data_IF_912275187199
#
_entry.id   IF_912275187199
#
_cell.length_a   1.000
_cell.length_b   1.000
_cell.length_c   1.000
_cell.angle_alpha   90.00
_cell.angle_beta   90.00
_cell.angle_gamma   90.00
#
_symmetry.space_group_name_H-M   'P 1'
#
loop_
_entity.id
_entity.type
_entity.pdbx_description
1 polymer ?
#
# COMPACT_ATOMS: atom_id res chain seq x y z
N UNK A 1 0.33 -15.67 33.28
CA UNK A 1 1.31 -15.73 32.41
C UNK A 1 0.96 -14.99 31.10
N UNK A 2 1.60 -14.09 30.50
CA UNK A 2 1.37 -13.32 29.48
C UNK A 2 1.90 -13.74 28.38
N UNK A 3 1.16 -14.11 27.22
CA UNK A 3 2.25 -14.98 26.32
C UNK A 3 2.89 -13.74 25.29
N UNK A 4 4.14 -14.31 24.70
CA UNK A 4 5.22 -13.60 24.16
C UNK A 4 5.14 -12.87 23.04
N UNK A 5 5.29 -11.45 22.29
CA UNK A 5 5.46 -10.93 21.20
C UNK A 5 5.53 -11.52 20.09
N UNK A 6 6.10 -13.14 19.65
CA UNK A 6 6.92 -13.23 18.59
C UNK A 6 5.89 -13.93 17.74
N UNK A 7 5.15 -13.61 17.32
CA UNK A 7 3.94 -14.15 16.54
C UNK A 7 3.85 -13.72 15.39
N UNK A 8 4.11 -11.80 15.65
CA UNK A 8 3.62 -11.14 14.50
C UNK A 8 4.72 -11.05 13.31
N UNK A 9 6.03 -11.02 13.71
CA UNK A 9 6.92 -10.92 12.59
C UNK A 9 7.21 -12.10 11.11
N UNK A 10 6.64 -12.82 11.32
CA UNK A 10 6.49 -13.84 9.90
C UNK A 10 5.87 -13.89 8.88
N UNK A 11 4.71 -12.83 9.41
CA UNK A 11 3.74 -12.38 7.96
C UNK A 11 4.15 -11.19 7.78
N UNK A 12 5.12 -10.31 7.76
CA UNK A 12 5.26 -9.04 7.64
C UNK A 12 6.13 -8.58 6.64
N UNK A 13 6.43 -9.34 5.68
CA UNK A 13 7.47 -8.77 4.43
C UNK A 13 6.57 -9.31 2.88
N UNK A 14 5.60 -10.07 3.16
CA UNK A 14 4.85 -10.45 1.92
C UNK A 14 2.77 -10.29 2.07
N UNK A 15 2.69 -9.99 3.10
CA UNK A 15 1.01 -9.40 3.26
C UNK A 15 1.18 -8.61 4.34
N UNK A 16 0.97 -7.22 4.10
CA UNK A 16 0.57 -5.94 4.88
C UNK A 16 -0.96 -6.06 4.63
N UNK A 17 -2.05 -6.71 4.69
CA UNK A 17 -3.31 -6.95 4.47
C UNK A 17 -4.03 -7.87 4.72
N UNK A 18 -3.82 -8.60 5.63
CA UNK A 18 -4.95 -10.04 5.93
C UNK A 18 -4.74 -9.98 7.69
N UNK A 19 -6.20 -9.86 8.26
CA UNK A 19 -6.38 -10.19 9.31
C UNK A 19 -6.00 -11.75 9.80
N UNK A 20 -5.69 -11.85 11.56
CA UNK A 20 -4.98 -12.96 11.54
C UNK A 20 -6.17 -13.97 12.05
N UNK A 21 -6.49 -15.16 11.14
CA UNK A 21 -7.99 -16.49 11.40
C UNK A 21 -7.63 -16.95 12.32
N UNK A 22 -7.64 -16.69 13.44
CA UNK A 22 -7.99 -17.54 14.60
C UNK A 22 -8.27 -19.15 14.32
N UNK A 23 -7.60 -19.85 14.95
CA UNK A 23 -7.81 -21.59 14.57
C UNK A 23 -9.42 -21.59 15.62
N UNK A 24 -10.84 -22.01 14.72
CA UNK A 24 -12.02 -22.37 15.24
C UNK A 24 -12.76 -22.82 13.99
N UNK A 25 -13.15 -23.82 13.76
CA UNK A 25 -14.17 -24.48 13.07
C UNK A 25 -14.05 -24.24 11.56
N UNK A 26 -13.24 -25.03 10.61
CA UNK A 26 -13.61 -24.96 9.39
C UNK A 26 -15.15 -24.79 9.14
N UNK A 27 -15.32 -23.74 7.86
CA UNK A 27 -16.91 -22.90 7.44
C UNK A 27 -17.45 -24.15 6.67
N UNK A 28 -18.17 -24.64 6.49
CA UNK A 28 -18.80 -25.69 5.61
C UNK A 28 -19.62 -24.87 4.60
N UNK A 29 -19.50 -24.73 3.31
CA UNK A 29 -19.47 -24.73 2.25
C UNK A 29 -20.64 -23.63 1.62
N UNK A 30 -20.43 -22.85 1.56
CA UNK A 30 -22.21 -21.86 1.44
C UNK A 30 -22.83 -22.61 0.23
N UNK A 31 -23.92 -22.31 0.08
CA UNK A 31 -24.64 -23.51 -1.25
C UNK A 31 -25.08 -21.92 -2.43
N UNK A 32 -25.20 -22.38 -3.41
CA UNK A 32 -25.36 -21.77 -4.84
C UNK A 32 -26.14 -20.17 -4.64
N UNK A 33 -25.78 -19.06 -4.42
CA UNK A 33 -26.97 -18.43 -3.89
C UNK A 33 -26.16 -17.32 -2.90
N UNK A 34 -25.91 -16.42 -3.95
CA UNK A 34 -25.50 -15.13 -3.41
C UNK A 34 -25.55 -14.72 -2.06
N UNK A 35 -24.30 -15.35 -1.25
CA UNK A 35 -24.38 -14.07 0.03
C UNK A 35 -24.53 -12.42 0.10
N UNK A 36 -25.33 -11.67 -0.65
CA UNK A 36 -26.01 -10.41 -0.44
C UNK A 36 -27.29 -10.58 0.80
N UNK A 37 -26.94 -9.58 2.09
CA UNK A 37 -27.29 -9.25 3.32
C UNK A 37 -27.73 -7.95 2.83
N UNK A 38 -29.29 -7.83 2.32
CA UNK A 38 -29.98 -5.96 2.47
C UNK A 38 -29.05 -5.62 3.66
N UNK A 39 -29.16 -5.90 4.94
CA UNK A 39 -29.54 -5.37 6.33
C UNK A 39 -27.95 -4.72 6.29
N UNK A 40 -26.96 -5.15 6.23
CA UNK A 40 -25.48 -4.44 5.41
C UNK A 40 -26.00 -2.70 5.06
N UNK A 41 -26.57 -2.72 4.51
CA UNK A 41 -26.80 -1.02 3.85
C UNK A 41 -27.45 -0.42 4.81
N UNK A 42 -28.52 -0.91 5.32
CA UNK A 42 -29.72 -0.30 6.27
C UNK A 42 -29.07 0.03 7.53
N UNK A 43 -28.11 -0.87 8.01
CA UNK A 43 -27.18 -0.24 9.50
C UNK A 43 -26.77 1.32 8.68
N UNK A 44 -26.35 1.65 7.59
CA UNK A 44 -25.88 2.95 7.39
C UNK A 44 -26.69 4.09 6.87
N UNK A 45 -27.85 4.50 7.93
CA UNK A 45 -28.46 5.38 7.30
C UNK A 45 -28.33 6.58 7.45
N UNK A 46 -27.17 6.90 8.84
CA UNK A 46 -26.75 7.91 9.30
C UNK A 46 -27.88 8.19 10.55
N UNK A 47 -28.22 7.28 11.20
CA UNK A 47 -28.68 7.63 12.39
C UNK A 47 -28.11 7.06 13.27
N UNK A 48 -28.42 7.52 14.45
CA UNK A 48 -27.14 7.50 16.01
C UNK A 48 -27.05 5.68 16.06
N UNK A 49 -28.03 5.01 15.73
CA UNK A 49 -27.07 3.08 15.57
C UNK A 49 -25.96 2.87 14.54
N UNK A 50 -25.99 4.31 13.13
CA UNK A 50 -24.97 3.37 12.43
C UNK A 50 -23.17 3.20 13.00
N UNK A 51 -22.94 2.26 12.41
CA UNK A 51 -21.94 2.07 13.46
C UNK A 51 -20.89 2.72 12.71
N UNK A 52 -19.29 2.85 13.88
CA UNK A 52 -18.03 3.46 13.46
C UNK A 52 -17.04 2.82 11.99
N UNK A 53 -17.37 2.98 10.96
CA UNK A 53 -16.78 2.56 9.87
C UNK A 53 -15.44 2.49 9.55
N UNK A 54 -14.90 1.79 9.03
CA UNK A 54 -13.47 1.64 8.06
C UNK A 54 -13.12 1.45 6.65
N UNK A 55 -12.24 2.15 5.91
CA UNK A 55 -12.02 2.08 4.71
C UNK A 55 -12.74 1.50 4.01
N UNK A 56 -12.49 -0.36 4.21
CA UNK A 56 -12.80 -1.62 3.59
C UNK A 56 -14.32 -1.73 3.86
N UNK A 57 -14.85 -1.24 5.19
CA UNK A 57 -16.14 -1.38 5.31
C UNK A 57 -16.98 -0.47 4.33
N UNK A 58 -16.88 0.63 4.22
CA UNK A 58 -17.46 1.69 3.43
C UNK A 58 -17.22 0.95 1.94
N UNK A 59 -15.93 0.87 1.32
CA UNK A 59 -15.68 0.47 -0.11
C UNK A 59 -17.08 -0.91 -0.21
N UNK A 60 -16.79 -1.66 0.51
CA UNK A 60 -17.89 -2.51 0.19
C UNK A 60 -19.21 -1.83 0.09
N UNK A 61 -19.44 -1.37 0.89
CA UNK A 61 -21.02 -0.51 0.56
C UNK A 61 -21.33 0.39 -0.60
N UNK A 62 -19.77 0.87 -0.85
CA UNK A 62 -20.33 1.38 -1.86
C UNK A 62 -20.51 0.42 -3.43
N UNK A 63 -19.43 -0.65 -3.32
CA UNK A 63 -19.83 -2.15 -4.22
C UNK A 63 -21.27 -2.72 -4.04
N UNK A 64 -21.55 -2.97 -2.62
CA UNK A 64 -22.97 -3.52 -2.94
C UNK A 64 -24.35 -2.20 -3.32
N UNK A 65 -24.14 -1.35 -2.86
CA UNK A 65 -24.80 -0.52 -3.47
C UNK A 65 -25.18 -0.26 -4.70
N UNK A 66 -23.89 -0.79 -5.25
CA UNK A 66 -23.68 -0.15 -7.23
C UNK A 66 -24.40 -1.80 -7.44
N UNK A 67 -24.41 -2.74 -6.91
CA UNK A 67 -25.39 -3.70 -7.42
C UNK A 67 -26.24 -4.19 -7.43
N UNK A 68 -27.10 -3.06 -6.27
CA UNK A 68 -28.32 -2.74 -6.41
C UNK A 68 -28.89 -1.67 -7.20
N UNK A 69 -28.42 -1.05 -7.50
CA UNK A 69 -28.91 0.04 -8.35
C UNK A 69 -28.51 0.08 -10.11
N UNK A 70 -27.95 -1.26 -10.06
CA UNK A 70 -28.11 -2.10 -11.84
C UNK A 70 -27.35 -0.97 -12.34
N UNK A 71 -27.35 -1.20 -13.55
CA UNK A 71 -26.97 -0.41 -14.77
C UNK A 71 -27.23 1.51 -14.83
N UNK A 72 -28.18 1.69 -14.36
CA UNK A 72 -28.65 3.12 -14.52
C UNK A 72 -28.47 4.25 -13.91
N UNK A 73 -27.26 3.29 -12.46
CA UNK A 73 -26.83 4.13 -11.39
C UNK A 73 -25.24 3.53 -11.44
N UNK A 74 -24.35 3.36 -12.23
CA UNK A 74 -23.64 3.36 -12.37
C UNK A 74 -22.29 3.95 -10.66
N UNK A 75 -22.20 3.32 -9.89
CA UNK A 75 -20.94 3.57 -8.69
C UNK A 75 -20.15 3.14 -9.38
N UNK A 76 -18.49 4.00 -9.17
CA UNK A 76 -17.37 3.48 -9.48
C UNK A 76 -17.06 2.24 -8.73
N UNK A 77 -15.92 1.78 -9.21
CA UNK A 77 -15.70 0.37 -8.74
C UNK A 77 -14.78 1.16 -7.33
N UNK A 78 -14.70 0.73 -6.57
CA UNK A 78 -14.14 0.27 -5.69
C UNK A 78 -12.35 0.65 -5.34
N UNK A 79 -12.13 -0.24 -5.96
CA UNK A 79 -10.24 -0.22 -6.70
C UNK A 79 -10.06 1.01 -7.24
N UNK A 80 -10.99 1.34 -8.46
CA UNK A 80 -10.73 3.04 -8.88
C UNK A 80 -10.69 4.26 -7.49
N UNK A 81 -11.84 3.89 -7.00
CA UNK A 81 -11.77 5.04 -5.70
C UNK A 81 -10.58 4.91 -4.60
N UNK A 82 -10.12 3.58 -4.17
CA UNK A 82 -8.67 3.66 -3.68
C UNK A 82 -7.48 4.08 -4.41
N UNK A 83 -7.58 3.81 -5.38
CA UNK A 83 -6.39 4.55 -6.18
C UNK A 83 -6.20 6.21 -6.26
N UNK A 84 -7.55 6.22 -6.17
CA UNK A 84 -7.47 7.92 -6.51
C UNK A 84 -7.25 8.41 -4.86
N UNK A 85 -7.75 7.20 -3.90
CA UNK A 85 -7.27 8.02 -2.73
C UNK A 85 -5.80 8.28 -2.53
N UNK A 86 -5.15 6.85 -2.57
CA UNK A 86 -3.58 6.95 -2.83
C UNK A 86 -3.07 7.99 -3.14
N UNK A 87 -2.91 8.63 -4.83
CA UNK A 87 -2.67 10.09 -5.27
C UNK A 87 -3.13 10.98 -4.11
N UNK A 88 -4.11 11.15 -3.66
CA UNK A 88 -4.23 11.62 -2.32
C UNK A 88 -3.49 12.08 -1.27
N UNK A 89 -3.33 11.39 -1.01
CA UNK A 89 -2.45 10.77 0.39
C UNK A 89 -1.22 10.96 0.24
N UNK A 90 -0.56 10.85 -1.05
CA UNK A 90 0.76 10.90 -1.13
C UNK A 90 1.15 12.68 -0.74
N UNK A 91 -0.06 13.67 -1.26
CA UNK A 91 0.41 14.79 -1.01
C UNK A 91 0.05 15.36 0.82
N UNK A 92 -0.05 14.27 1.27
CA UNK A 92 -0.64 14.82 3.17
C UNK A 92 -1.52 14.71 3.33
N UNK A 93 -2.70 14.61 2.73
CA UNK A 93 -3.72 14.79 3.12
C UNK A 93 -4.73 13.38 3.34
N UNK A 94 -5.56 13.45 4.15
CA UNK A 94 -6.76 12.18 4.20
C UNK A 94 -7.92 12.71 3.56
N UNK A 95 -7.55 11.50 2.31
CA UNK A 95 -9.18 11.66 1.32
C UNK A 95 -10.15 11.14 2.09
N UNK A 96 -11.69 11.77 2.02
CA UNK A 96 -12.69 11.78 2.93
C UNK A 96 -13.66 10.76 1.67
N UNK A 97 -14.10 9.41 1.83
CA UNK A 97 -15.42 9.18 1.03
C UNK A 97 -16.63 9.38 1.41
N UNK A 98 -17.49 9.65 0.72
CA UNK A 98 -19.09 9.84 1.14
C UNK A 98 -20.20 9.66 0.05
N UNK A 99 -20.95 8.57 1.12
CA UNK A 99 -22.39 8.15 -0.44
C UNK A 99 -23.27 8.55 0.82
N UNK A 100 -23.87 9.04 -0.12
CA UNK A 100 -25.33 9.77 0.14
C UNK A 100 -26.39 9.17 -1.18
N UNK A 101 -26.65 8.25 -0.76
CA UNK A 101 -27.38 7.40 -1.38
C UNK A 101 -28.83 7.14 -1.17
N UNK A 102 -29.78 6.67 -1.96
CA UNK A 102 -30.81 6.20 -2.13
C UNK A 102 -30.83 4.76 -2.59
N UNK A 103 -30.85 3.80 -2.73
CA UNK A 103 -31.08 2.01 -3.44
C UNK A 103 -32.20 1.33 -3.51
N UNK A 104 -32.64 0.77 -4.49
CA UNK A 104 -33.32 -0.09 -3.97
C UNK A 104 -33.17 -1.39 -3.12
N UNK A 105 -34.53 -1.04 -2.39
CA UNK A 105 -34.39 -2.95 -1.24
C UNK A 105 -33.91 -4.00 -2.52
N UNK A 106 -33.31 -4.75 -1.74
CA UNK A 106 -33.44 -6.21 -2.64
C UNK A 106 -34.82 -7.00 -2.64
N UNK A 107 -35.36 -6.80 -1.81
CA UNK A 107 -37.10 -7.34 -1.97
C UNK A 107 -37.74 -6.35 -2.79
N UNK A 108 -37.82 -5.38 -2.82
CA UNK A 108 -38.68 -4.76 -3.77
C UNK A 108 -40.10 -3.80 -3.15
N UNK A 109 -39.65 -3.74 -1.61
CA UNK A 109 -40.49 -3.14 -1.01
C UNK A 109 -40.07 -1.73 -0.45
N UNK A 110 -39.04 -1.45 -0.86
CA UNK A 110 -38.81 0.20 -0.82
C UNK A 110 -37.50 0.47 -0.98
N UNK A 111 -37.20 1.37 -0.70
CA UNK A 111 -35.37 2.02 -0.89
C UNK A 111 -34.34 2.27 0.17
N UNK A 112 -33.46 1.79 0.65
CA UNK A 112 -32.28 2.23 1.21
C UNK A 112 -31.88 3.10 1.17
N UNK A 113 -31.95 4.26 2.31
CA UNK A 113 -30.58 5.70 2.64
C UNK A 113 -29.39 5.23 3.16
N UNK A 114 -28.66 5.55 2.17
CA UNK A 114 -27.49 5.67 2.85
C UNK A 114 -26.63 6.33 3.17
N UNK A 115 -25.90 7.12 4.33
CA UNK A 115 -25.25 7.97 4.41
C UNK A 115 -23.92 7.39 5.39
N UNK A 116 -22.90 7.43 4.70
CA UNK A 116 -21.36 6.62 4.65
C UNK A 116 -20.27 7.55 4.65
N UNK A 117 -19.16 8.02 5.68
CA UNK A 117 -18.30 8.58 5.38
C UNK A 117 -17.17 7.30 6.20
N UNK A 118 -15.90 7.71 5.63
CA UNK A 118 -15.08 7.04 5.57
C UNK A 118 -13.82 7.98 5.47
N UNK A 119 -12.28 7.60 6.45
CA UNK A 119 -11.21 8.40 5.63
C UNK A 119 -10.68 6.99 4.74
N UNK A 120 -10.26 7.18 4.05
CA UNK A 120 -9.67 6.30 3.05
C UNK A 120 -8.26 5.71 3.54
N UNK A 121 -7.30 6.97 4.31
CA UNK A 121 -6.17 6.53 4.44
C UNK A 121 -6.54 6.50 6.26
N UNK A 122 -6.51 5.59 6.59
CA UNK A 122 -7.18 5.16 8.00
C UNK A 122 -6.11 6.13 9.54
N UNK A 123 -4.72 6.55 8.76
CA UNK A 123 -4.31 6.76 9.88
C UNK A 123 -3.04 8.03 9.06
N UNK A 124 -2.74 9.02 10.17
CA UNK A 124 -1.66 9.79 9.97
C UNK A 124 -0.18 10.12 10.99
N UNK A 125 1.28 10.35 10.72
CA UNK A 125 2.04 10.68 11.13
C UNK A 125 1.69 12.24 11.97
N UNK A 126 1.67 13.45 10.85
CA UNK A 126 0.58 14.23 11.55
C UNK A 126 0.50 14.98 12.42
N UNK A 127 0.94 14.66 13.56
CA UNK A 127 0.11 15.02 14.47
C UNK A 127 -0.75 16.81 14.67
N UNK A 128 0.44 17.41 14.53
CA UNK A 128 -0.54 18.94 14.77
C UNK A 128 -0.83 19.29 13.15
N UNK A 129 -0.84 18.42 12.23
CA UNK A 129 -1.13 18.88 11.02
C UNK A 129 -2.08 18.10 9.72
N UNK A 130 -2.63 17.50 10.84
CA UNK A 130 -3.86 15.98 9.59
C UNK A 130 -5.02 17.29 8.80
N UNK A 131 -4.76 16.92 7.44
CA UNK A 131 -5.88 17.72 6.58
C UNK A 131 -6.76 16.75 6.11
N UNK A 132 -8.37 16.87 6.47
CA UNK A 132 -9.15 15.83 5.67
C UNK A 132 -9.71 17.03 4.56
N UNK A 133 -9.90 15.94 3.46
CA UNK A 133 -10.38 16.39 2.15
C UNK A 133 -11.39 15.16 1.43
N UNK A 134 -12.77 15.82 1.24
CA UNK A 134 -14.08 15.25 0.25
C UNK A 134 -13.75 16.42 -0.40
N UNK A 135 -13.06 15.36 -2.39
CA UNK A 135 -13.42 15.59 -3.34
C UNK A 135 -14.94 15.34 -4.21
N UNK A 136 -14.90 16.12 -5.37
CA UNK A 136 -16.03 15.75 -5.88
C UNK A 136 -15.96 13.93 -6.67
N UNK A 137 -14.89 13.82 -6.86
CA UNK A 137 -14.78 12.40 -7.36
C UNK A 137 -15.08 11.16 -6.16
N UNK A 138 -15.09 11.34 -5.11
CA UNK A 138 -15.47 10.59 -3.72
C UNK A 138 -16.51 10.83 -3.32
N UNK A 139 -17.41 12.14 -3.79
CA UNK A 139 -18.66 11.92 -3.00
C UNK A 139 -19.93 11.58 -4.16
N UNK A 140 -20.30 10.54 -3.17
CA UNK A 140 -21.70 10.02 -3.99
C UNK A 140 -23.06 10.53 -3.99
N UNK A 141 -23.91 11.03 -4.56
CA UNK A 141 -25.13 11.24 -4.17
C UNK A 141 -26.01 10.77 -5.33
N UNK A 142 -27.83 10.69 -4.92
CA UNK A 142 -28.50 10.19 -5.59
C UNK A 142 -29.05 11.68 -6.21
N UNK A 143 -28.67 12.60 -6.06
CA UNK A 143 -29.48 13.75 -6.01
C UNK A 143 -28.34 15.35 -6.14
N UNK A 144 -29.13 16.59 -5.76
CA UNK A 144 -27.96 17.37 -5.66
C UNK A 144 -27.99 17.66 -4.59
N UNK A 145 -26.55 17.87 -4.03
CA UNK A 145 -26.01 18.47 -1.98
C UNK A 145 -26.50 19.67 -1.81
N UNK A 146 -27.58 19.28 -1.61
CA UNK A 146 -28.94 20.47 -0.95
C UNK A 146 -28.28 20.17 0.21
N UNK A 147 -27.42 19.70 1.04
CA UNK A 147 -27.55 19.62 2.47
C UNK A 147 -25.88 20.13 3.06
N UNK A 148 -25.91 21.21 4.34
CA UNK A 148 -24.64 21.18 4.42
C UNK A 148 -23.88 20.56 5.28
N UNK A 149 -22.40 19.69 4.83
CA UNK A 149 -21.73 19.10 5.74
C UNK A 149 -20.79 19.98 6.76
N UNK A 150 -20.17 18.93 7.46
CA UNK A 150 -19.72 19.21 8.47
C UNK A 150 -18.98 17.99 8.54
N UNK A 151 -17.78 18.26 9.47
CA UNK A 151 -16.99 17.35 9.58
C UNK A 151 -16.36 17.97 11.53
N UNK A 152 -15.91 16.98 12.35
CA UNK A 152 -15.97 16.79 13.77
C UNK A 152 -14.63 15.93 13.65
N UNK A 153 -13.35 16.52 13.49
CA UNK A 153 -12.35 15.45 13.43
C UNK A 153 -11.58 14.96 14.69
N UNK A 154 -12.66 14.75 16.07
CA UNK A 154 -12.14 14.72 17.37
C UNK A 154 -10.67 15.38 17.70
N UNK A 155 -10.41 16.70 16.99
CA UNK A 155 -9.36 17.28 17.83
C UNK A 155 -10.11 18.31 19.33
N UNK A 156 -11.32 17.93 19.44
CA UNK A 156 -11.91 19.17 20.70
C UNK A 156 -12.37 20.36 19.96
N UNK A 157 -12.69 20.85 18.43
CA UNK A 157 -12.70 21.88 18.46
C UNK A 157 -14.64 21.59 17.93
N UNK A 158 -14.90 20.41 17.69
CA UNK A 158 -16.47 19.72 17.30
C UNK A 158 -16.37 19.98 15.94
N UNK A 159 -18.25 20.24 15.21
CA UNK A 159 -18.19 20.24 14.00
C UNK A 159 -17.86 21.46 13.45
N UNK A 160 -17.16 21.50 12.49
CA UNK A 160 -17.05 22.91 11.35
C UNK A 160 -16.73 21.99 10.07
N UNK A 161 -17.27 23.40 9.07
CA UNK A 161 -17.37 23.02 7.30
C UNK A 161 -16.76 22.15 7.02
N UNK A 162 -17.19 21.50 6.26
CA UNK A 162 -16.55 20.56 5.00
C UNK A 162 -16.52 20.94 3.57
N UNK A 163 -16.25 21.72 3.22
CA UNK A 163 -16.44 22.33 1.83
C UNK A 163 -15.31 21.00 1.02
N UNK A 164 -16.56 21.34 -0.53
CA UNK A 164 -16.31 20.18 -1.79
C UNK A 164 -14.63 20.50 -1.81
N UNK A 165 -13.81 19.48 -2.19
CA UNK A 165 -12.47 19.88 -2.60
C UNK A 165 -11.13 20.95 -1.70
N UNK A 166 -11.53 21.13 -0.30
CA UNK A 166 -11.05 22.54 0.27
C UNK A 166 -10.53 21.08 1.48
N UNK A 167 -9.53 21.39 2.26
CA UNK A 167 -8.45 20.87 3.12
C UNK A 167 -9.22 21.34 4.39
N UNK A 168 -9.57 20.48 5.25
CA UNK A 168 -9.89 20.94 6.46
C UNK A 168 -8.81 20.17 7.58
N UNK A 169 -8.28 21.30 8.52
CA UNK A 169 -7.38 21.22 9.14
C UNK A 169 -7.70 20.45 10.94
N UNK A 170 -6.79 19.20 11.32
CA UNK A 170 -7.08 19.67 12.40
C UNK A 170 -5.58 19.03 13.36
N UNK A 171 -5.98 19.57 14.63
CA UNK A 171 -4.36 19.78 15.53
C UNK A 171 -5.01 18.99 16.52
N UNK A 172 -4.33 17.78 16.65
CA UNK A 172 -4.29 16.46 17.71
C UNK A 172 -3.26 17.38 19.29
N UNK A 173 -3.86 17.22 20.32
CA UNK A 173 -2.59 16.92 21.63
C UNK A 173 -2.20 15.91 21.26
N UNK A 174 -2.64 14.70 21.24
CA UNK A 174 -1.73 13.70 21.29
C UNK A 174 -2.57 12.27 20.37
N UNK A 175 -1.41 11.88 20.08
CA UNK A 175 -1.43 10.75 19.32
C UNK A 175 -2.91 9.56 20.31
N UNK A 176 -3.04 8.48 19.17
CA UNK A 176 -4.39 7.38 19.57
C UNK A 176 -5.38 7.37 18.43
N UNK A 177 -6.15 6.71 18.48
CA UNK A 177 -7.28 6.36 17.99
C UNK A 177 -8.22 7.45 17.88
N UNK A 178 -8.65 8.00 16.71
CA UNK A 178 -9.98 9.34 16.79
C UNK A 178 -11.20 8.54 16.28
N UNK A 179 -12.36 9.31 16.89
CA UNK A 179 -13.49 8.79 15.72
C UNK A 179 -14.00 10.11 14.96
N UNK A 180 -13.59 9.99 14.06
CA UNK A 180 -14.09 11.18 13.10
C UNK A 180 -15.43 11.47 12.76
N UNK A 181 -16.00 12.04 12.53
CA UNK A 181 -17.84 11.94 12.67
C UNK A 181 -17.94 13.59 11.54
N UNK A 182 -19.21 12.51 10.38
CA UNK A 182 -19.26 13.69 9.36
C UNK A 182 -20.74 13.52 9.18
N UNK A 183 -21.27 14.87 9.15
CA UNK A 183 -22.42 15.12 9.43
C UNK A 183 -23.45 16.26 7.91
N UNK A 184 -24.07 15.80 7.46
CA UNK A 184 -25.34 16.00 6.25
C UNK A 184 -26.45 17.13 7.10
N UNK A 185 -26.23 18.43 7.17
CA UNK A 185 -27.91 19.15 7.72
C UNK A 185 -28.76 19.14 6.69
N UNK A 186 -29.74 18.43 6.28
CA UNK A 186 -30.79 18.81 5.13
C UNK A 186 -31.70 20.37 5.11
N UNK A 187 -31.81 20.33 4.44
CA UNK A 187 -32.52 22.12 4.02
C UNK A 187 -33.87 22.09 5.22
N UNK A 188 -34.35 21.28 5.75
CA UNK A 188 -35.36 20.81 6.41
C UNK A 188 -35.04 20.49 7.99
N UNK A 189 -33.17 20.76 8.38
CA UNK A 189 -33.02 20.73 9.58
C UNK A 189 -33.08 19.72 10.05
N UNK A 190 -33.77 18.63 9.55
CA UNK A 190 -33.01 16.97 9.68
C UNK A 190 -31.18 16.35 9.72
N UNK A 191 -30.99 15.91 10.20
CA UNK A 191 -29.47 15.01 10.69
C UNK A 191 -28.65 14.12 10.00
N UNK A 192 -28.14 13.68 9.54
CA UNK A 192 -27.66 11.80 9.25
C UNK A 192 -26.00 12.62 9.44
N UNK A 193 -25.44 11.64 10.42
CA UNK A 193 -24.00 11.92 10.76
C UNK A 193 -23.77 10.36 10.75
N UNK A 194 -22.33 10.14 10.23
CA UNK A 194 -21.84 9.28 10.06
C UNK A 194 -20.56 9.13 10.57
N UNK A 195 -19.69 8.09 11.09
CA UNK A 195 -18.63 8.26 11.98
C UNK A 195 -17.85 6.86 11.58
N UNK A 196 -16.19 7.32 11.50
CA UNK A 196 -15.10 6.23 11.42
C UNK A 196 -14.12 6.59 12.21
N UNK A 197 -13.52 5.70 12.38
CA UNK A 197 -11.95 5.38 12.79
C UNK A 197 -10.77 6.42 11.90
N UNK A 198 -9.98 6.79 12.74
CA UNK A 198 -8.67 7.57 12.12
C UNK A 198 -7.71 7.51 13.15
N UNK A 199 -6.32 7.15 13.17
CA UNK A 199 -5.26 6.70 13.97
C UNK A 199 -4.33 7.62 13.66
N UNK A 200 -4.27 8.64 15.13
CA UNK A 200 -2.92 9.65 15.14
C UNK A 200 -1.72 9.15 15.55
N UNK A 201 -0.82 9.00 14.74
CA UNK A 201 0.35 7.93 15.24
C UNK A 201 1.20 9.15 14.89
N UNK A 202 1.73 8.88 16.76
CA UNK A 202 3.28 9.74 17.01
C UNK A 202 4.55 9.48 15.90
N UNK A 203 4.94 10.19 14.98
CA UNK A 203 6.50 9.58 14.32
C UNK A 203 7.26 10.43 14.72
N UNK A 204 8.18 9.68 15.35
CA UNK A 204 9.88 9.85 15.68
C UNK A 204 10.57 9.72 14.61
N UNK A 205 10.23 10.27 13.64
CA UNK A 205 11.12 10.58 12.27
C UNK A 205 11.15 11.79 11.89
N UNK A 206 12.59 12.19 11.63
CA UNK A 206 12.78 13.48 11.00
C UNK A 206 12.57 13.63 9.42
N UNK A 207 11.95 14.68 9.12
CA UNK A 207 12.01 14.86 7.50
C UNK A 207 12.89 14.19 6.83
N UNK A 208 13.29 14.28 5.80
CA UNK A 208 13.90 13.74 4.69
C UNK A 208 14.93 15.29 4.42
N UNK A 209 16.32 15.13 4.67
CA UNK A 209 17.08 16.00 4.49
C UNK A 209 17.13 16.05 2.68
N UNK A 210 16.68 15.52 1.43
CA UNK A 210 16.14 15.99 0.41
C UNK A 210 15.79 14.47 0.27
N UNK A 211 14.42 14.80 -1.07
CA UNK A 211 14.15 13.70 -1.87
C UNK A 211 14.18 13.82 -3.39
N UNK A 212 14.86 13.02 -3.71
CA UNK A 212 15.43 12.67 -5.58
C UNK A 212 14.51 12.20 -5.90
N UNK A 213 13.63 12.86 -7.41
CA UNK A 213 13.26 12.15 -8.01
C UNK A 213 13.95 11.54 -9.29
N UNK A 214 13.61 10.24 -9.00
CA UNK A 214 14.33 9.30 -10.14
C UNK A 214 13.63 9.07 -11.68
N UNK A 215 14.47 9.07 -12.46
CA UNK A 215 13.59 8.70 -13.59
C UNK A 215 14.82 7.52 -14.12
N UNK A 216 13.71 6.06 -14.81
CA UNK A 216 14.63 5.63 -15.74
C UNK A 216 15.23 6.29 -16.85
N UNK A 217 16.40 5.61 -17.55
CA UNK A 217 16.63 5.67 -18.63
C UNK A 217 16.34 4.80 -19.83
N UNK A 218 16.77 3.78 -19.12
CA UNK A 218 16.17 2.79 -20.12
C UNK A 218 14.64 1.94 -19.54
N UNK A 219 14.47 1.74 -21.39
CA UNK A 219 13.16 1.62 -21.32
C UNK A 219 13.17 -0.21 -21.12
N UNK A 220 11.74 -0.89 -20.13
CA UNK A 220 11.63 -2.19 -20.29
C UNK A 220 10.25 -2.47 -21.51
N UNK A 221 10.04 -2.93 -22.29
CA UNK A 221 8.68 -2.86 -22.85
C UNK A 221 8.08 -1.38 -23.43
N UNK A 222 9.11 -1.04 -24.08
CA UNK A 222 8.89 0.79 -24.40
C UNK A 222 8.39 1.89 -23.30
N UNK A 223 8.57 0.96 -21.96
CA UNK A 223 7.63 2.22 -21.05
C UNK A 223 9.04 2.56 -20.30
N UNK A 224 9.15 3.40 -19.24
CA UNK A 224 10.28 3.94 -17.98
C UNK A 224 9.67 3.80 -16.86
N UNK A 225 10.39 3.58 -16.19
CA UNK A 225 10.19 3.38 -14.56
C UNK A 225 10.58 5.00 -13.90
N UNK A 226 9.59 5.09 -12.69
CA UNK A 226 10.14 6.01 -11.98
C UNK A 226 9.95 6.24 -10.20
N UNK A 227 10.53 6.91 -9.66
CA UNK A 227 10.29 6.83 -8.28
C UNK A 227 10.69 8.16 -7.67
N UNK A 228 10.42 8.43 -6.16
CA UNK A 228 11.20 9.35 -5.28
C UNK A 228 12.66 8.17 -4.31
N UNK A 229 13.54 8.81 -3.97
CA UNK A 229 14.11 8.66 -3.13
C UNK A 229 14.73 9.64 -2.03
N UNK A 230 14.47 9.53 -0.58
CA UNK A 230 14.50 9.91 0.64
C UNK A 230 15.68 9.79 1.08
N UNK A 231 16.22 11.34 1.02
CA UNK A 231 17.87 10.96 1.67
C UNK A 231 17.51 11.44 3.17
N UNK A 232 18.59 11.01 4.06
CA UNK A 232 18.27 11.15 5.67
C UNK A 232 19.74 11.04 5.78
N UNK A 233 20.50 12.13 5.95
CA UNK A 233 22.32 12.46 6.25
C UNK A 233 22.52 12.02 7.18
N UNK A 234 24.01 11.54 7.65
CA UNK A 234 24.34 11.46 8.73
C UNK A 234 24.26 12.62 9.46
N UNK A 235 23.92 12.73 10.65
CA UNK A 235 24.65 14.20 11.71
C UNK A 235 25.61 14.67 11.40
N UNK A 236 26.91 14.18 11.25
CA UNK A 236 28.22 14.37 10.35
C UNK A 236 28.11 14.84 9.45
N UNK A 237 27.36 14.91 8.68
CA UNK A 237 27.32 15.41 6.73
C UNK A 237 26.28 16.49 7.21
N UNK A 238 27.05 17.36 6.21
CA UNK A 238 26.24 18.60 5.52
C UNK A 238 25.49 18.41 4.41
N UNK A 239 26.34 17.35 3.08
CA UNK A 239 25.77 16.76 2.11
C UNK A 239 26.08 15.11 2.23
N UNK A 240 25.34 14.55 0.99
CA UNK A 240 25.36 13.23 0.49
C UNK A 240 26.89 12.68 0.51
N UNK A 241 27.57 11.83 1.51
CA UNK A 241 28.78 11.76 1.46
C UNK A 241 29.12 10.10 1.27
N UNK A 242 28.28 9.07 2.09
CA UNK A 242 28.80 7.68 2.43
C UNK A 242 27.28 7.04 1.97
N UNK A 243 26.50 6.88 1.19
CA UNK A 243 25.64 6.48 1.19
C UNK A 243 25.12 4.67 1.39
N UNK A 244 24.22 4.48 2.22
CA UNK A 244 23.84 3.49 2.31
C UNK A 244 22.39 3.13 1.82
N UNK A 245 22.08 2.84 0.56
CA UNK A 245 21.20 2.91 -0.50
C UNK A 245 20.29 1.46 -0.44
N UNK A 246 18.63 1.83 0.32
CA UNK A 246 18.10 1.10 0.23
C UNK A 246 17.25 1.09 -0.81
N UNK A 247 16.76 0.02 -0.64
CA UNK A 247 15.21 -0.57 -2.07
C UNK A 247 14.68 -1.17 -1.39
N UNK A 248 12.97 -0.06 -1.58
CA UNK A 248 12.29 -0.82 -0.91
C UNK A 248 11.02 -2.38 -1.70
N UNK A 249 10.41 -2.74 -1.28
CA UNK A 249 9.91 -4.28 -1.77
C UNK A 249 8.68 -3.79 -2.64
N UNK A 250 8.19 -5.31 -2.39
CA UNK A 250 6.58 -5.04 -3.44
C UNK A 250 5.46 -3.92 -1.95
N UNK A 251 5.47 -2.30 -3.04
CA UNK A 251 4.27 -2.00 -1.94
C UNK A 251 3.16 -2.27 -3.22
N UNK A 252 1.83 -2.40 -2.41
CA UNK A 252 0.86 -3.33 -2.99
C UNK A 252 -0.40 -2.35 -3.84
N UNK A 253 -0.35 -0.90 -2.71
CA UNK A 253 -1.28 0.01 -3.12
C UNK A 253 -0.59 1.48 -3.28
N UNK A 254 0.93 1.55 -3.77
CA UNK A 254 1.38 2.65 -3.55
C UNK A 254 1.67 4.10 -2.62
N UNK A 255 0.74 3.27 -1.39
CA UNK A 255 0.62 4.14 -0.13
C UNK A 255 1.72 4.52 1.03
N UNK A 256 3.16 3.80 0.60
CA UNK A 256 4.22 4.37 1.57
C UNK A 256 4.69 5.61 0.77
N UNK A 257 4.77 6.53 1.82
CA UNK A 257 5.71 7.67 1.41
C UNK A 257 7.10 7.92 2.38
N UNK A 258 7.89 9.07 2.69
CA UNK A 258 8.71 8.96 3.01
C UNK A 258 8.70 8.45 4.88
N UNK A 259 7.60 8.73 5.53
CA UNK A 259 6.73 8.35 6.48
C UNK A 259 7.23 7.19 6.91
N UNK A 260 5.95 6.50 6.37
CA UNK A 260 5.61 5.19 6.46
C UNK A 260 6.91 4.30 5.87
N UNK A 261 8.07 4.46 4.92
CA UNK A 261 9.08 4.06 5.15
C UNK A 261 9.95 4.04 6.01
N UNK A 262 10.14 5.32 6.83
CA UNK A 262 11.59 5.58 7.73
C UNK A 262 10.51 4.83 9.10
N UNK A 263 9.65 5.19 9.08
CA UNK A 263 8.78 4.00 10.11
C UNK A 263 9.08 2.41 9.97
N UNK A 264 8.92 2.04 9.38
CA UNK A 264 8.95 0.40 8.65
C UNK A 264 10.49 0.39 8.80
N UNK A 265 11.65 0.67 8.75
CA UNK A 265 12.96 0.96 8.63
C UNK A 265 13.12 0.88 10.14
N UNK A 266 13.04 1.99 10.68
CA UNK A 266 13.60 2.27 11.72
C UNK A 266 12.41 1.62 13.47
N UNK A 267 11.97 0.49 13.00
CA UNK A 267 11.12 -0.48 13.62
C UNK A 267 12.00 -1.20 15.26
N UNK A 268 13.66 -0.67 14.61
CA UNK A 268 14.55 -1.97 15.00
C UNK A 268 16.09 -0.36 14.76
N UNK A 269 15.45 0.67 14.86
CA UNK A 269 16.31 1.70 14.46
C UNK A 269 16.95 1.69 13.60
N UNK A 270 17.25 1.10 12.13
CA UNK A 270 18.04 0.80 11.25
C UNK A 270 18.25 2.03 10.97
N UNK A 271 17.51 2.92 10.66
CA UNK A 271 17.91 4.08 9.74
C UNK A 271 19.02 4.90 10.64
N UNK A 272 18.49 5.30 11.86
CA UNK A 272 19.35 5.83 12.61
C UNK A 272 20.87 5.41 13.41
N UNK A 273 20.88 3.92 13.28
CA UNK A 273 21.93 3.15 13.36
C UNK A 273 22.37 3.48 12.46
N UNK A 274 21.98 3.27 10.79
CA UNK A 274 23.11 3.81 9.69
C UNK A 274 23.69 5.19 9.84
N UNK A 275 22.79 6.34 10.34
CA UNK A 275 23.14 7.56 10.30
C UNK A 275 24.33 7.84 11.65
N UNK A 276 24.03 6.94 12.90
CA UNK A 276 25.04 6.87 14.44
C UNK A 276 26.45 6.41 13.54
N UNK A 277 26.41 5.63 12.52
CA UNK A 277 27.34 4.96 12.18
C UNK A 277 28.08 5.66 10.69
N UNK A 278 27.69 6.83 10.57
CA UNK A 278 28.58 7.35 9.38
C UNK A 278 27.88 7.18 8.01
N UNK A 279 26.61 6.81 7.90
CA UNK A 279 26.35 6.62 6.89
C UNK A 279 24.84 7.70 5.95
N UNK A 280 24.87 7.53 5.20
CA UNK A 280 23.89 8.69 5.02
C UNK A 280 22.84 7.94 4.15
N UNK A 281 21.60 7.40 4.75
CA UNK A 281 20.33 6.40 4.10
C UNK A 281 19.92 6.80 3.39
N UNK A 282 20.03 6.67 1.70
CA UNK A 282 19.00 6.93 0.57
C UNK A 282 17.69 5.99 0.42
N UNK A 283 16.40 6.57 0.87
CA UNK A 283 15.77 5.09 0.56
C UNK A 283 14.31 5.45 -0.66
N UNK A 284 14.70 4.35 -1.68
CA UNK A 284 13.87 4.21 -3.08
C UNK A 284 12.43 3.74 -2.73
N UNK A 285 11.56 4.65 -2.93
CA UNK A 285 9.94 4.82 -3.11
C UNK A 285 10.10 4.55 -4.45
N UNK A 286 9.40 3.37 -5.42
CA UNK A 286 8.75 3.49 -6.37
C UNK A 286 7.82 3.95 -7.19
N UNK A 287 7.25 4.56 -7.78
CA UNK A 287 6.36 5.29 -8.20
C UNK A 287 5.34 3.77 -8.36
N UNK A 288 5.30 2.85 -8.95
CA UNK A 288 4.70 1.54 -9.00
C UNK A 288 5.37 0.48 -9.08
N UNK A 289 5.51 0.02 -7.94
CA UNK A 289 6.19 -1.31 -7.61
C UNK A 289 5.60 -2.16 -7.61
N UNK A 290 4.67 -2.58 -8.23
CA UNK A 290 3.94 -3.89 -9.16
C UNK A 290 4.34 -3.96 -10.06
N UNK A 291 4.49 -3.22 -11.00
CA UNK A 291 5.31 -3.06 -12.56
C UNK A 291 6.61 -4.55 -12.81
N UNK A 292 6.21 -4.70 -14.05
CA UNK A 292 7.94 -5.36 -13.99
C UNK A 292 9.13 -5.06 -13.17
N UNK A 293 9.63 -6.43 -12.52
CA UNK A 293 10.85 -6.08 -11.94
C UNK A 293 12.00 -5.36 -12.69
N UNK A 294 12.23 -6.13 -13.88
CA UNK A 294 13.14 -5.25 -15.11
C UNK A 294 12.79 -3.69 -15.07
N UNK A 295 11.26 -3.18 -15.24
CA UNK A 295 11.54 -1.74 -15.46
C UNK A 295 11.70 -1.13 -13.64
N UNK A 296 11.22 -1.48 -12.72
CA UNK A 296 11.82 -1.14 -11.90
C UNK A 296 13.38 -1.51 -11.66
N UNK A 297 13.97 -2.37 -11.86
CA UNK A 297 15.68 -2.32 -12.13
C UNK A 297 16.10 -1.46 -12.81
N UNK A 298 15.48 -0.56 -13.56
CA UNK A 298 15.75 0.45 -14.33
C UNK A 298 15.90 1.83 -13.58
N UNK A 299 15.02 1.56 -12.37
CA UNK A 299 14.72 2.74 -11.80
C UNK A 299 16.22 2.73 -10.38
N UNK A 300 16.63 1.70 -10.46
CA UNK A 300 17.31 1.07 -9.76
C UNK A 300 18.63 1.49 -10.06
N UNK A 301 19.12 1.10 -11.36
CA UNK A 301 19.92 2.12 -12.08
C UNK A 301 19.99 3.52 -12.01
N UNK A 302 18.76 4.19 -12.37
CA UNK A 302 19.13 5.66 -12.24
C UNK A 302 19.15 5.85 -10.81
N UNK A 303 18.72 5.62 -9.97
CA UNK A 303 19.15 6.11 -8.66
C UNK A 303 20.98 5.33 -8.02
N UNK A 304 21.29 4.80 -9.03
CA UNK A 304 22.72 4.34 -8.51
C UNK A 304 23.55 5.37 -9.28
N UNK A 305 23.02 5.87 -10.28
CA UNK A 305 24.17 6.83 -11.42
C UNK A 305 23.85 7.80 -10.21
N UNK A 306 22.57 8.77 -10.06
CA UNK A 306 22.52 9.92 -9.37
C UNK A 306 23.01 10.16 -8.37
N UNK A 307 22.95 8.85 -7.42
CA UNK A 307 23.37 9.57 -5.87
C UNK A 307 24.74 9.05 -6.09
N UNK A 308 25.48 8.24 -7.68
CA UNK A 308 26.78 8.09 -7.75
C UNK A 308 27.55 9.72 -8.09
N UNK A 309 26.83 10.33 -9.20
CA UNK A 309 27.00 12.13 -9.63
C UNK A 309 27.28 12.39 -8.29
N UNK A 310 26.68 12.72 -6.97
CA UNK A 310 26.33 13.49 -5.76
C UNK A 310 27.26 13.17 -4.71
N UNK A 311 28.19 11.95 -5.23
CA UNK A 311 29.24 11.96 -4.09
C UNK A 311 31.05 11.89 -4.79
N UNK A 312 31.98 12.31 -3.88
CA UNK A 312 32.89 12.32 -4.50
C UNK A 312 33.35 10.98 -5.51
N UNK A 313 34.11 10.98 -6.35
CA UNK A 313 34.78 9.83 -7.64
C UNK A 313 35.13 8.79 -7.47
N UNK A 314 36.12 8.94 -5.85
CA UNK A 314 36.29 7.38 -5.56
C UNK A 314 35.48 6.63 -4.13
N UNK A 315 34.47 7.07 -3.79
CA UNK A 315 33.61 7.43 -3.41
C UNK A 315 32.78 5.94 -3.72
N UNK A 316 32.60 4.75 -3.05
CA UNK A 316 31.25 3.21 -3.24
C UNK A 316 30.49 3.71 -2.67
N UNK A 317 29.21 2.78 -2.38
CA UNK A 317 28.00 2.51 -1.78
C UNK A 317 27.88 1.59 -1.25
N UNK A 318 26.47 1.39 -0.36
CA UNK A 318 26.11 0.00 -0.13
C UNK A 318 25.06 0.04 -0.27
N UNK A 319 24.19 -0.91 -1.08
CA UNK A 319 22.69 -0.90 -1.86
C UNK A 319 22.49 -2.45 -1.29
N UNK A 320 21.30 -1.98 -0.25
CA UNK A 320 20.46 -2.96 0.68
C UNK A 320 19.31 -3.11 -0.48
N UNK A 321 18.60 -4.54 -0.61
CA UNK A 321 17.50 -4.69 -1.56
C UNK A 321 16.69 -5.30 -0.63
N UNK A 322 15.14 -4.67 0.01
CA UNK A 322 14.65 -5.31 1.17
C UNK A 322 13.07 -6.39 0.17
N UNK A 323 13.05 -7.52 0.44
CA UNK A 323 12.32 -8.50 -0.23
C UNK A 323 12.61 -8.25 -1.71
N UNK A 324 11.21 -7.95 -2.78
CA UNK A 324 11.21 -7.55 -3.90
C UNK A 324 12.78 -6.80 -4.44
N UNK A 325 12.67 -5.66 -3.79
CA UNK A 325 14.11 -5.04 -3.98
C UNK A 325 15.44 -5.25 -3.58
N UNK A 326 15.60 -6.73 -3.69
CA UNK A 326 16.88 -7.76 -3.23
C UNK A 326 17.14 -8.16 -4.83
N UNK A 327 15.91 -8.63 -5.00
CA UNK A 327 15.54 -9.12 -7.48
C UNK A 327 16.05 -8.02 -7.41
N UNK A 328 15.31 -7.21 -7.60
CA UNK A 328 15.25 -5.72 -8.51
C UNK A 328 16.81 -4.93 -8.40
N UNK A 329 17.39 -5.10 -7.28
CA UNK A 329 19.06 -4.68 -6.93
C UNK A 329 19.75 -5.90 -7.74
N UNK A 330 19.79 -7.19 -7.58
CA UNK A 330 20.49 -8.22 -8.26
C UNK A 330 20.17 -7.95 -9.73
N UNK A 331 19.45 -7.84 -10.24
CA UNK A 331 19.17 -7.49 -11.79
C UNK A 331 19.37 -6.15 -12.34
N UNK A 332 19.66 -5.29 -11.34
CA UNK A 332 20.13 -3.70 -11.40
C UNK A 332 21.65 -3.48 -11.66
N UNK A 333 22.18 -4.51 -11.16
CA UNK A 333 23.71 -4.64 -10.25
C UNK A 333 24.17 -5.75 -11.73
N UNK A 334 23.75 -6.83 -11.86
CA UNK A 334 23.91 -7.98 -13.04
C UNK A 334 24.27 -7.01 -14.47
N UNK A 335 22.78 -6.66 -14.72
CA UNK A 335 22.83 -5.66 -15.87
C UNK A 335 23.97 -4.33 -16.19
N UNK A 336 24.24 -3.33 -15.43
CA UNK A 336 25.25 -2.37 -15.20
C UNK A 336 26.62 -2.96 -15.28
N UNK A 337 26.91 -4.26 -14.84
CA UNK A 337 27.81 -5.01 -15.19
C UNK A 337 27.87 -5.72 -16.58
N UNK A 338 26.76 -6.39 -17.34
CA UNK A 338 26.85 -6.52 -18.41
C UNK A 338 26.97 -5.45 -19.15
N UNK A 339 26.78 -4.51 -19.36
CA UNK A 339 27.06 -3.00 -20.12
C UNK A 339 28.33 -2.42 -19.57
N UNK A 340 29.45 -2.97 -19.25
CA UNK A 340 30.59 -2.40 -18.55
C UNK A 340 29.74 -0.78 -17.64
N UNK A 341 29.69 -0.96 -17.04
CA UNK A 341 28.97 0.36 -16.47
C UNK A 341 29.08 0.45 -14.86
N UNK A 342 30.23 0.96 -13.99
CA UNK A 342 30.72 0.88 -13.08
C UNK A 342 29.80 1.18 -11.99
N UNK A 343 28.98 0.60 -11.09
CA UNK A 343 28.18 0.84 -10.30
C UNK A 343 29.16 1.50 -8.75
N UNK A 344 30.30 1.51 -8.51
CA UNK A 344 30.84 1.54 -7.72
C UNK A 344 29.95 0.93 -6.12
N UNK A 345 29.49 -0.47 -6.00
CA UNK A 345 28.16 -1.02 -5.21
C UNK A 345 29.66 -1.85 -4.47
N UNK A 346 30.56 -1.49 -3.47
CA UNK A 346 31.13 -2.29 -2.24
C UNK A 346 30.47 -3.23 -2.08
N UNK A 347 28.95 -3.18 -1.31
CA UNK A 347 28.42 -4.31 -0.93
C UNK A 347 26.85 -4.27 -1.12
N UNK A 348 26.37 -5.55 -2.09
CA UNK A 348 24.85 -5.61 -1.93
C UNK A 348 24.57 -6.59 -0.56
N UNK A 349 23.59 -6.12 -0.12
CA UNK A 349 22.83 -6.82 0.86
C UNK A 349 21.40 -7.10 0.75
N UNK A 350 20.87 -8.35 -0.29
CA UNK A 350 19.92 -9.13 0.20
C UNK A 350 18.90 -9.23 1.45
N UNK A 351 18.18 -8.53 1.80
CA UNK A 351 17.32 -8.71 3.00
C UNK A 351 16.11 -9.12 2.54
N UNK A 352 16.04 -10.67 3.16
CA UNK A 352 15.08 -11.18 3.25
C UNK A 352 13.99 -11.30 1.71
N UNK A 353 14.80 -11.15 0.79
CA UNK A 353 14.68 -11.53 -0.55
C UNK A 353 14.05 -12.77 -1.08
N UNK A 354 12.83 -13.01 -1.78
CA UNK A 354 12.77 -14.23 -2.30
C UNK A 354 13.53 -14.65 -3.87
N UNK A 355 14.69 -14.60 -3.48
CA UNK A 355 15.44 -14.77 -4.55
C UNK A 355 15.36 -16.04 -5.44
N UNK A 356 14.46 -17.22 -5.39
CA UNK A 356 13.87 -18.65 -5.89
C UNK A 356 12.32 -18.01 -5.95
N UNK A 357 11.75 -16.97 -5.98
CA UNK A 357 10.33 -17.04 -5.44
C UNK A 357 9.85 -17.16 -4.47
N UNK A 358 8.33 -16.31 -4.57
CA UNK A 358 7.51 -16.20 -3.00
C UNK A 358 6.69 -17.57 -3.15
N UNK A 359 5.97 -17.88 -2.23
CA UNK A 359 4.89 -18.95 -2.57
C UNK A 359 4.13 -18.44 -1.48
N UNK A 360 2.61 -17.58 -2.38
CA UNK A 360 1.01 -17.74 -1.74
C UNK A 360 0.86 -18.65 -2.30
N UNK A 361 -0.17 -19.64 -0.76
CA UNK A 361 -0.58 -20.39 -1.43
C UNK A 361 -1.78 -20.44 -2.34
N UNK A 362 -1.71 -21.78 -3.28
CA UNK A 362 -2.59 -21.26 -4.30
C UNK A 362 -4.06 -21.35 -3.99
N UNK A 363 -4.71 -22.21 -2.64
CA UNK A 363 -5.78 -22.19 -2.12
C UNK A 363 -6.07 -20.75 -1.38
N UNK A 364 -5.47 -19.90 -1.34
CA UNK A 364 -5.80 -19.09 -1.15
C UNK A 364 -5.81 -17.86 -2.63
N UNK A 365 -4.96 -17.71 -3.30
CA UNK A 365 -5.39 -17.42 -4.61
C UNK A 365 -6.65 -17.64 -5.09
N UNK A 366 -6.86 -18.73 -5.18
CA UNK A 366 -8.18 -19.35 -5.94
C UNK A 366 -9.16 -18.89 -5.29
N UNK A 367 -9.12 -18.63 -4.21
CA UNK A 367 -10.16 -17.79 -2.84
C UNK A 367 -10.58 -16.59 -2.97
N UNK A 368 -9.39 -15.83 -3.12
CA UNK A 368 -9.37 -14.47 -3.92
C UNK A 368 -10.04 -14.56 -5.32
N UNK A 369 -9.90 -15.23 -6.11
CA UNK A 369 -10.66 -15.25 -7.13
C UNK A 369 -12.17 -15.54 -7.13
N UNK A 370 -12.46 -16.78 -6.57
CA UNK A 370 -13.40 -16.63 -6.34
C UNK A 370 -14.67 -15.51 -5.58
N UNK A 371 -14.19 -15.10 -4.52
CA UNK A 371 -15.10 -14.02 -3.60
C UNK A 371 -14.71 -12.48 -4.23
N UNK A 372 -13.71 -12.51 -5.62
CA UNK A 372 -13.56 -11.19 -5.90
C UNK A 372 -14.46 -10.46 -6.45
N UNK A 373 -15.90 -11.05 -6.74
CA UNK A 373 -17.25 -10.54 -7.02
C UNK A 373 -18.16 -10.29 -5.97
N UNK A 374 -17.54 -10.94 -5.35
CA UNK A 374 -18.59 -10.11 -3.53
C UNK A 374 -17.63 -9.58 -2.78
N UNK A 375 -15.97 -9.62 -2.86
CA UNK A 375 -15.47 -9.02 -1.68
C UNK A 375 -14.53 -7.96 -2.63
N UNK A 376 -14.72 -7.19 -1.85
CA UNK A 376 -14.01 -5.27 -2.83
C UNK A 376 -12.40 -6.11 -2.23
N UNK A 377 -12.11 -6.14 -1.28
CA UNK A 377 -11.10 -7.00 -0.59
C UNK A 377 -10.30 -8.13 -1.65
N UNK A 378 -10.92 -8.48 -2.01
CA UNK A 378 -10.57 -10.08 -2.16
C UNK A 378 -10.09 -9.73 -3.84
N UNK A 379 -10.79 -8.96 -4.59
CA UNK A 379 -11.32 -8.54 -5.98
C UNK A 379 -9.90 -7.50 -6.04
N UNK A 380 -9.62 -6.59 -4.87
CA UNK A 380 -8.48 -5.74 -4.93
C UNK A 380 -7.31 -6.58 -4.76
N UNK A 381 -6.99 -7.51 -3.56
CA UNK A 381 -5.77 -8.71 -3.59
C UNK A 381 -5.32 -9.38 -4.82
N UNK A 382 -6.46 -10.00 -5.27
CA UNK A 382 -6.47 -10.75 -6.71
C UNK A 382 -6.04 -9.36 -7.81
N UNK A 383 -6.07 -8.65 -8.08
CA UNK A 383 -5.64 -7.46 -9.04
C UNK A 383 -3.91 -7.52 -8.78
N UNK A 384 -3.71 -7.39 -7.43
CA UNK A 384 -2.35 -6.85 -7.08
C UNK A 384 -1.55 -8.60 -7.04
N UNK A 385 -2.35 -9.70 -7.20
CA UNK A 385 -1.46 -11.12 -7.57
C UNK A 385 -1.15 -11.16 -9.18
N UNK A 386 -2.57 -10.28 -10.04
CA UNK A 386 -2.47 -9.75 -11.06
C UNK A 386 -1.35 -9.61 -11.62
N UNK A 387 -0.48 -8.15 -11.25
CA UNK A 387 0.24 -7.57 -11.86
C UNK A 387 1.38 -8.15 -12.08
N UNK A 388 2.28 -7.73 -13.11
CA UNK A 388 3.17 -8.26 -13.57
C UNK A 388 4.55 -8.80 -12.08
N UNK A 389 5.06 -7.94 -11.41
CA UNK A 389 5.97 -7.84 -10.65
C UNK A 389 5.79 -9.34 -9.77
N UNK A 390 4.19 -10.05 -9.25
CA UNK A 390 3.87 -10.72 -8.37
C UNK A 390 4.11 -11.75 -9.24
N UNK A 391 3.22 -11.95 -10.30
CA UNK A 391 3.44 -12.61 -11.44
C UNK A 391 4.99 -13.57 -11.47
N UNK A 392 5.72 -12.75 -11.96
CA UNK A 392 7.20 -12.77 -11.84
C UNK A 392 7.83 -13.41 -10.43
N UNK A 393 7.42 -13.10 -9.70
CA UNK A 393 7.63 -13.33 -8.09
C UNK A 393 7.03 -14.88 -7.81
N UNK A 394 6.11 -15.11 -8.12
CA UNK A 394 5.06 -16.36 -7.81
C UNK A 394 5.99 -17.64 -8.70
N UNK A 395 6.27 -18.64 -7.16
CA UNK A 395 6.38 -19.86 -7.52
C UNK A 395 4.99 -20.69 -8.30
N UNK A 396 4.00 -20.29 -7.95
CA UNK A 396 2.70 -20.77 -8.50
C UNK A 396 2.46 -19.62 -8.25
N UNK A 397 1.14 -19.43 -9.81
CA UNK A 397 -0.09 -18.40 -9.66
C UNK A 397 -1.25 -18.89 -10.38
N UNK A 398 -2.20 -18.39 -9.49
CA UNK A 398 -4.18 -18.87 -9.96
C UNK A 398 -4.25 -19.00 -11.68
N UNK A 399 -4.56 -19.93 -11.95
CA UNK A 399 -5.24 -20.01 -13.54
C UNK A 399 -6.57 -19.76 -13.66
N UNK A 400 -7.38 -19.19 -14.18
CA UNK A 400 -8.89 -19.12 -15.32
C UNK A 400 -8.94 -20.20 -16.71
N UNK A 401 -9.42 -20.94 -16.93
CA UNK A 401 -9.57 -22.00 -15.71
C UNK A 401 -8.52 -22.72 -14.62
N UNK A 402 -8.86 -23.17 -13.69
CA UNK A 402 -7.81 -24.11 -12.83
C UNK A 402 -6.81 -25.07 -12.79
N UNK A 403 -5.60 -24.98 -13.16
CA UNK A 403 -4.59 -25.78 -13.63
C UNK A 403 -4.84 -27.43 -12.66
N UNK A 404 -3.68 -28.40 -12.90
CA UNK A 404 -4.15 -29.32 -11.59
C UNK A 404 -2.93 -29.58 -11.05
N UNK A 405 -1.90 -29.10 -11.24
CA UNK A 405 -0.27 -29.27 -10.87
C UNK A 405 0.22 -27.93 -10.13
N UNK A 406 -0.23 -26.40 -10.37
CA UNK A 406 0.35 -25.57 -9.98
C UNK A 406 1.01 -25.01 -10.52
N UNK A 407 1.48 -24.29 -11.38
CA UNK A 407 2.33 -23.69 -12.25
C UNK A 407 2.94 -22.04 -12.35
N UNK A 408 4.23 -21.58 -12.25
CA UNK A 408 4.30 -20.31 -12.33
C UNK A 408 3.78 -19.86 -13.47
N UNK A 409 3.17 -18.53 -13.21
CA UNK A 409 2.83 -17.71 -14.33
C UNK A 409 4.20 -17.25 -15.58
N UNK A 410 4.20 -17.45 -16.64
CA UNK A 410 4.80 -16.95 -17.75
C UNK A 410 5.76 -16.09 -17.80
N UNK A 411 5.16 -14.96 -16.94
CA UNK A 411 6.28 -13.81 -16.38
C UNK A 411 7.57 -14.15 -15.71
N UNK A 412 7.46 -15.48 -14.89
CA UNK A 412 8.76 -16.06 -14.54
C UNK A 412 9.91 -16.77 -14.90
N UNK A 413 9.46 -17.68 -15.52
CA UNK A 413 10.33 -18.34 -16.02
C UNK A 413 11.12 -16.96 -17.13
N UNK A 414 9.93 -16.29 -17.92
CA UNK A 414 11.23 -15.29 -18.88
C UNK A 414 11.81 -14.20 -17.85
N UNK A 415 11.39 -13.88 -16.45
CA UNK A 415 12.40 -12.95 -16.07
C UNK A 415 13.93 -13.77 -15.55
N UNK A 416 13.52 -14.95 -15.10
CA UNK A 416 14.74 -15.84 -14.78
C UNK A 416 15.60 -16.10 -15.91
N UNK A 417 15.12 -16.49 -16.50
CA UNK A 417 16.05 -16.69 -18.22
C UNK A 417 16.29 -15.34 -18.74
N UNK A 418 15.80 -14.55 -18.57
CA UNK A 418 16.41 -12.76 -18.80
C UNK A 418 18.26 -12.69 -17.98
N UNK A 419 17.42 -12.91 -16.50
CA UNK A 419 18.56 -12.64 -15.38
C UNK A 419 19.55 -13.62 -15.84
N UNK A 420 19.55 -14.93 -16.38
CA UNK A 420 20.36 -15.73 -16.42
C UNK A 420 21.53 -15.19 -17.90
N UNK A 421 20.69 -14.94 -18.50
CA UNK A 421 21.34 -14.14 -19.87
C UNK A 421 22.68 -13.27 -19.69
N UNK A 422 21.77 -12.63 -19.03
CA UNK A 422 22.75 -11.30 -18.41
C UNK A 422 24.72 -11.49 -17.26
N UNK A 423 24.22 -12.89 -17.07
CA UNK A 423 25.26 -13.56 -15.98
C UNK A 423 24.34 -14.20 -14.52
N UNK A 424 22.88 -13.48 -14.38
CA UNK A 424 22.58 -14.21 -12.97
C UNK A 424 22.93 -13.77 -11.96
N UNK A 425 24.16 -13.21 -11.39
CA UNK A 425 24.52 -12.59 -9.96
C UNK A 425 25.66 -11.18 -10.45
N UNK A 426 25.59 -10.22 -10.16
CA UNK A 426 26.83 -9.55 -9.66
C UNK A 426 28.07 -9.85 -9.37
N UNK A 427 29.30 -9.57 -10.25
CA UNK A 427 30.26 -9.96 -9.77
C UNK A 427 31.05 -9.21 -9.22
N UNK A 428 31.35 -8.32 -9.20
CA UNK A 428 31.76 -6.97 -8.49
C UNK A 428 31.72 -6.73 -6.78
N UNK A 429 30.10 -6.55 -6.39
CA UNK A 429 30.52 -6.36 -5.12
C UNK A 429 30.60 -7.85 -4.09
N UNK A 430 30.63 -7.37 -2.91
CA UNK A 430 30.63 -8.47 -1.93
C UNK A 430 28.94 -8.64 -1.47
N UNK A 431 28.37 -9.80 -1.54
CA UNK A 431 26.98 -10.72 -1.78
C UNK A 431 27.23 -10.60 -0.29
N UNK A 432 26.09 -10.13 0.62
CA UNK A 432 25.34 -10.59 2.01
C UNK A 432 24.16 -10.61 1.76
N UNK A 433 23.74 -12.13 2.49
CA UNK A 433 22.54 -12.68 2.54
C UNK A 433 21.48 -12.52 4.01
N UNK A 434 20.38 -11.54 3.91
CA UNK A 434 20.09 -11.71 5.40
C UNK A 434 18.90 -12.23 5.59
N UNK A 435 18.17 -13.19 6.06
CA UNK A 435 16.50 -13.97 6.22
C UNK A 435 16.08 -13.91 7.20
N UNK A 436 15.02 -13.57 7.56
CA UNK A 436 14.15 -13.47 8.45
C UNK A 436 13.40 -15.01 8.63
N UNK A 437 13.86 -15.95 9.25
CA UNK A 437 13.41 -17.16 9.27
C UNK A 437 13.53 -17.49 11.09
N UNK A 438 13.54 -18.65 11.46
CA UNK A 438 13.62 -18.95 12.42
C UNK A 438 15.11 -19.68 12.53
N UNK A 439 15.80 -19.18 12.15
CA UNK A 439 17.72 -19.70 12.41
C UNK A 439 17.95 -21.05 11.92
N UNK A 440 16.87 -21.75 11.85
CA UNK A 440 17.06 -23.29 11.47
C UNK A 440 17.69 -23.81 10.21
N UNK A 441 17.56 -23.10 8.97
CA UNK A 441 18.23 -23.32 8.32
C UNK A 441 16.93 -24.91 7.49
N UNK A 442 16.22 -25.08 8.67
CA UNK A 442 15.18 -25.91 7.65
C UNK A 442 13.26 -25.07 7.25
N UNK A 443 13.02 -25.35 6.04
CA UNK A 443 11.92 -25.27 5.22
C UNK A 443 10.53 -25.26 6.58
N UNK A 444 9.85 -24.12 6.05
CA UNK A 444 8.85 -24.55 6.86
C UNK A 444 7.43 -25.06 6.60
N UNK A 445 7.63 -25.34 5.20
CA UNK A 445 6.58 -26.00 4.63
C UNK A 445 6.58 -26.34 2.82
#
# INVERSE_FOLDING_TARGET
MKPSPRLAAVLFLLFACAPAFGEEGGPAAPPPGGLFAPSALEELDGSPGSPVLTAPRWRQALHDAGRLAGEAGALPDAARVREAAARRAKSGLVPIGLLDLSVPSGDGAGAIGIFAAAALKEHTYRVEEARFVLDAERLFSGGPVGARLEIDPDDGGGFRALPIGEPVGARYGSAGEKTVRVRAIDPDGSERISSFRFDVRALAAPLPDDTLAIAATVPYLGQYGAGEAYVYLSDSHATLTNPAVVIEGFDLDDTMNWEELYALLNQQNLVETLRDEGFDAVVLNFDQATDYMQRNSFVVVALIEQVLASIEPDREIVLIGASMGGIVSRYALTWMESQSIDHRVRTFISFDAPQRGAAIPLGVQYWLDFFSDLSTDAAFLLSRLDTPAARQLLVYHHTSPPGSTGEPDSLRPAFDAELASIGGWPALPRKVAVANGSGAGAGQG
#
